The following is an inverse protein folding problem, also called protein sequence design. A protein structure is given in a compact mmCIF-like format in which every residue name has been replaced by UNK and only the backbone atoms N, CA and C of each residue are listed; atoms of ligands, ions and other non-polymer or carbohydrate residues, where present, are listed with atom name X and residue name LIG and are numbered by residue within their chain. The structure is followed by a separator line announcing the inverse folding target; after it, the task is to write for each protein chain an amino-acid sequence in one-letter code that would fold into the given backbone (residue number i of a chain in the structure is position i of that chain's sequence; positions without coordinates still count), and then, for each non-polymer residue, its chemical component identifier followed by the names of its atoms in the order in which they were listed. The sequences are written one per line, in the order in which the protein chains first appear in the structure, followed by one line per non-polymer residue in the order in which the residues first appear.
data_IF_694500561842
#
_entry.id   IF_694500561842
#
_cell.length_a   1.000
_cell.length_b   1.000
_cell.length_c   1.000
_cell.angle_alpha   90.00
_cell.angle_beta   90.00
_cell.angle_gamma   90.00
#
_symmetry.space_group_name_H-M   'P 1'
#
loop_
_entity.id
_entity.type
_entity.pdbx_description
1 polymer ?
#
# COMPACT_ATOMS: atom_id res chain seq x y z
N UNK A 1 -41.82 -16.55 5.50
CA UNK A 1 -40.29 -17.23 5.34
C UNK A 1 -40.33 -15.39 5.36
N UNK A 2 -38.91 -14.34 6.05
CA UNK A 2 -38.91 -13.46 5.63
C UNK A 2 -38.81 -12.92 4.09
N UNK A 3 -39.00 -12.02 3.56
CA UNK A 3 -39.20 -12.25 2.17
C UNK A 3 -37.48 -11.77 1.83
N UNK A 4 -37.25 -12.42 0.45
CA UNK A 4 -36.51 -12.57 0.23
C UNK A 4 -35.37 -11.30 -0.69
N UNK A 5 -34.47 -10.83 0.52
CA UNK A 5 -33.65 -9.53 0.37
C UNK A 5 -33.49 -9.43 -1.84
N UNK A 6 -33.48 -8.53 -2.35
CA UNK A 6 -33.09 -8.76 -4.12
C UNK A 6 -32.39 -7.71 -4.16
N UNK A 7 -31.39 -7.73 -5.18
CA UNK A 7 -30.48 -6.99 -5.51
C UNK A 7 -30.55 -6.53 -6.88
N UNK A 8 -31.46 -5.89 -7.31
CA UNK A 8 -31.53 -5.13 -8.55
C UNK A 8 -30.33 -4.69 -9.39
N UNK A 9 -28.96 -4.05 -8.90
CA UNK A 9 -27.92 -3.61 -9.66
C UNK A 9 -26.87 -4.02 -8.25
N UNK A 10 -25.88 -3.59 -8.70
CA UNK A 10 -24.53 -4.05 -7.88
C UNK A 10 -22.91 -4.27 -8.72
N UNK A 11 -22.31 -4.52 -8.27
CA UNK A 11 -21.24 -5.25 -8.51
C UNK A 11 -20.08 -5.69 -7.31
N UNK A 12 -19.21 -6.70 -7.40
CA UNK A 12 -18.75 -7.40 -6.95
C UNK A 12 -17.29 -7.14 -7.35
N UNK A 13 -16.44 -6.33 -6.63
CA UNK A 13 -15.02 -5.95 -6.92
C UNK A 13 -13.94 -6.56 -5.80
N UNK A 14 -13.04 -6.76 -6.24
CA UNK A 14 -11.65 -7.58 -6.08
C UNK A 14 -10.43 -6.23 -6.55
N UNK A 15 -9.95 -5.92 -5.37
CA UNK A 15 -8.54 -5.34 -5.47
C UNK A 15 -7.67 -6.29 -4.90
N UNK A 16 -6.19 -5.98 -6.05
CA UNK A 16 -5.16 -5.89 -5.66
C UNK A 16 -4.18 -5.22 -5.54
N UNK A 17 -3.23 -4.82 -4.95
CA UNK A 17 -2.50 -3.68 -4.95
C UNK A 17 -1.18 -4.57 -4.72
N UNK A 18 -0.40 -3.82 -4.95
CA UNK A 18 1.27 -4.42 -5.75
C UNK A 18 2.18 -3.54 -5.67
N UNK A 19 3.16 -3.50 -4.95
CA UNK A 19 4.43 -2.86 -4.83
C UNK A 19 5.56 -2.96 -6.01
N UNK A 20 5.78 -2.05 -6.83
CA UNK A 20 6.46 -3.00 -8.25
C UNK A 20 7.78 -1.88 -8.39
N UNK A 21 8.09 -0.90 -7.56
CA UNK A 21 9.50 -0.17 -7.83
C UNK A 21 9.21 1.28 -6.65
N UNK A 22 10.40 1.55 -6.59
CA UNK A 22 10.57 2.52 -5.32
C UNK A 22 9.58 3.83 -6.03
N UNK A 23 9.70 4.08 -6.87
CA UNK A 23 9.25 5.47 -7.79
C UNK A 23 8.38 4.90 -9.10
N UNK A 24 7.24 5.61 -9.71
CA UNK A 24 6.82 5.79 -10.94
C UNK A 24 6.92 7.25 -11.80
N UNK A 25 7.37 7.31 -12.46
CA UNK A 25 7.20 8.57 -13.43
C UNK A 25 5.69 8.57 -14.44
N UNK A 26 4.73 9.09 -13.38
CA UNK A 26 3.49 8.80 -14.24
C UNK A 26 2.98 9.37 -15.63
N UNK A 27 3.78 10.44 -15.61
CA UNK A 27 3.54 11.32 -16.97
C UNK A 27 3.86 10.66 -18.25
N UNK A 28 5.34 9.79 -17.70
CA UNK A 28 5.87 8.73 -18.98
C UNK A 28 5.16 7.57 -19.37
N UNK A 29 4.61 7.01 -17.49
CA UNK A 29 3.92 5.63 -17.74
C UNK A 29 2.66 6.15 -18.81
N UNK A 30 1.66 7.31 -18.02
CA UNK A 30 0.96 7.84 -19.48
C UNK A 30 0.37 7.72 -20.70
N UNK A 31 2.39 8.74 -20.80
CA UNK A 31 2.46 8.25 -22.17
C UNK A 31 3.19 7.34 -23.11
N UNK A 32 3.66 6.29 -22.18
CA UNK A 32 3.82 4.70 -22.99
C UNK A 32 2.34 4.20 -23.13
N UNK A 33 1.93 4.52 -22.66
CA UNK A 33 0.01 3.38 -22.55
C UNK A 33 -0.59 3.92 -23.60
N UNK A 34 -0.54 5.49 -23.71
CA UNK A 34 -1.00 6.18 -24.88
C UNK A 34 -0.54 5.92 -26.32
N UNK A 35 0.80 5.49 -26.29
CA UNK A 35 1.39 5.05 -27.57
C UNK A 35 0.95 3.74 -27.97
N UNK A 36 1.41 2.73 -26.88
CA UNK A 36 0.89 1.72 -26.84
C UNK A 36 -0.34 1.21 -27.95
N UNK A 37 -1.69 1.71 -26.65
CA UNK A 37 -3.43 1.94 -27.40
C UNK A 37 -3.41 2.47 -28.79
N UNK A 38 -2.60 3.67 -29.07
CA UNK A 38 -2.88 4.35 -30.73
C UNK A 38 -2.62 3.04 -31.40
N UNK A 39 -1.48 2.10 -31.35
CA UNK A 39 -1.37 1.22 -32.03
C UNK A 39 -2.24 -0.22 -31.93
N UNK A 40 -3.05 -0.53 -31.29
CA UNK A 40 -3.87 -1.51 -30.84
C UNK A 40 -5.84 -1.19 -31.38
N UNK A 41 -5.71 0.20 -31.77
CA UNK A 41 -6.80 0.83 -32.10
C UNK A 41 -7.87 0.57 -31.76
N UNK A 42 -7.53 0.52 -30.33
CA UNK A 42 -9.08 0.66 -28.85
C UNK A 42 -8.86 2.11 -28.58
N UNK A 43 -9.68 2.89 -28.86
CA UNK A 43 -10.11 4.44 -27.66
C UNK A 43 -9.92 3.84 -26.58
N UNK A 44 -9.21 3.86 -25.35
CA UNK A 44 -9.99 4.37 -24.32
C UNK A 44 -10.03 5.68 -23.36
N UNK A 45 -11.43 6.17 -22.73
CA UNK A 45 -11.22 7.21 -22.03
C UNK A 45 -9.77 7.44 -21.06
N UNK A 46 -8.88 8.10 -20.71
CA UNK A 46 -7.88 8.23 -19.64
C UNK A 46 -8.82 9.16 -19.19
N UNK A 47 -9.05 8.47 -17.74
CA UNK A 47 -9.50 9.98 -16.84
C UNK A 47 -8.30 10.25 -15.76
N UNK A 48 -7.91 10.90 -15.12
CA UNK A 48 -7.27 11.61 -14.22
C UNK A 48 -8.10 10.80 -13.17
N UNK A 49 -7.78 10.27 -12.22
CA UNK A 49 -8.90 9.78 -10.93
C UNK A 49 -8.82 10.77 -10.10
N UNK A 50 -9.59 11.98 -10.23
CA UNK A 50 -10.19 13.35 -9.14
C UNK A 50 -11.81 12.11 -9.04
N UNK A 51 -11.25 11.45 -8.18
CA UNK A 51 -12.56 10.84 -6.76
C UNK A 51 -13.12 12.99 -6.61
N UNK A 52 -14.53 13.28 -6.72
CA UNK A 52 -14.56 14.51 -6.62
C UNK A 52 -14.50 15.17 -5.10
N UNK A 53 -14.21 14.44 -4.57
CA UNK A 53 -14.10 14.52 -2.90
C UNK A 53 -12.29 14.58 -2.05
N UNK A 54 -11.85 13.63 -2.94
CA UNK A 54 -10.44 13.26 -2.63
C UNK A 54 -9.41 14.29 -3.23
N UNK A 55 -8.46 14.70 -2.89
CA UNK A 55 -7.13 16.17 -3.47
C UNK A 55 -6.05 14.75 -3.26
N UNK A 56 -5.78 14.55 -4.46
CA UNK A 56 -4.24 13.85 -4.72
C UNK A 56 -3.25 15.28 -4.21
N UNK A 57 -2.03 14.58 -3.49
CA UNK A 57 -0.99 16.03 -4.01
C UNK A 57 -0.87 15.42 -5.79
N UNK A 58 -0.23 14.17 -5.84
CA UNK A 58 0.04 13.72 -7.16
C UNK A 58 -1.53 12.74 -7.49
N UNK A 59 -2.08 13.41 -8.55
CA UNK A 59 -3.33 12.35 -8.92
C UNK A 59 -2.76 11.30 -9.72
N UNK A 60 -3.25 9.92 -8.86
CA UNK A 60 -2.93 8.73 -9.75
C UNK A 60 -3.39 8.56 -11.20
N UNK A 61 -2.58 7.43 -11.95
CA UNK A 61 -3.14 7.46 -13.51
C UNK A 61 -3.98 5.93 -13.63
N UNK A 62 -4.84 6.30 -14.16
CA UNK A 62 -6.33 5.39 -14.50
C UNK A 62 -5.93 4.49 -15.75
N UNK A 63 -5.20 3.49 -15.79
CA UNK A 63 -4.95 2.53 -16.80
C UNK A 63 -6.31 1.52 -17.59
N UNK A 64 -7.03 1.71 -18.50
CA UNK A 64 -8.19 0.07 -18.61
C UNK A 64 -7.70 -1.00 -19.26
N UNK A 65 -7.49 -2.31 -19.16
CA UNK A 65 -6.63 -3.11 -19.45
C UNK A 65 -8.78 -4.20 -20.33
N UNK A 66 -7.84 -4.71 -21.18
CA UNK A 66 -8.89 -5.28 -21.87
C UNK A 66 -9.75 -6.13 -20.45
N UNK A 67 -11.18 -6.92 -20.78
CA UNK A 67 -12.02 -7.57 -19.99
C UNK A 67 -11.69 -8.75 -20.36
N UNK A 68 -11.25 -9.61 -18.36
CA UNK A 68 -10.79 -10.89 -18.65
C UNK A 68 -12.34 -11.83 -18.66
N UNK A 69 -12.23 -12.78 -18.46
CA UNK A 69 -13.33 -14.02 -17.64
C UNK A 69 -13.01 -14.93 -16.94
N UNK A 70 -13.58 -14.89 -15.73
CA UNK A 70 -13.33 -15.43 -14.87
C UNK A 70 -14.07 -16.32 -14.02
N UNK A 71 -13.77 -17.83 -13.61
CA UNK A 71 -14.68 -18.49 -13.63
C UNK A 71 -15.43 -18.50 -11.52
N UNK A 72 -16.62 -18.12 -11.46
CA UNK A 72 -16.80 -18.18 -9.61
C UNK A 72 -17.87 -19.32 -9.96
N UNK A 73 -17.42 -20.65 -8.97
CA UNK A 73 -18.27 -21.78 -8.91
C UNK A 73 -18.62 -22.60 -9.75
N UNK A 74 -17.64 -22.60 -10.86
CA UNK A 74 -18.06 -23.09 -12.42
C UNK A 74 -19.26 -22.04 -13.31
N UNK A 75 -19.15 -21.06 -12.83
CA UNK A 75 -19.62 -19.67 -14.12
C UNK A 75 -18.91 -19.20 -14.87
N UNK A 76 -18.62 -19.13 -15.50
CA UNK A 76 -17.96 -17.72 -16.43
C UNK A 76 -18.50 -16.53 -16.49
N UNK A 77 -17.97 -15.98 -15.76
CA UNK A 77 -18.59 -14.48 -15.96
C UNK A 77 -17.52 -13.40 -16.13
N UNK A 78 -18.41 -12.37 -16.95
CA UNK A 78 -17.23 -11.24 -17.89
C UNK A 78 -16.73 -10.44 -16.78
N UNK A 79 -15.53 -10.00 -16.73
CA UNK A 79 -14.84 -9.51 -15.44
C UNK A 79 -14.03 -7.61 -16.28
N UNK A 80 -14.40 -6.31 -15.61
CA UNK A 80 -13.72 -5.59 -15.99
C UNK A 80 -12.46 -4.99 -15.30
N UNK A 81 -11.05 -4.96 -16.01
CA UNK A 81 -10.06 -5.07 -15.41
C UNK A 81 -9.71 -3.26 -15.51
N UNK A 82 -9.43 -2.47 -14.35
CA UNK A 82 -8.85 -1.29 -14.18
C UNK A 82 -7.43 -0.88 -13.23
N UNK A 83 -6.36 -0.44 -13.77
CA UNK A 83 -5.34 -0.41 -12.93
C UNK A 83 -5.33 1.23 -12.64
N UNK A 84 -4.91 1.25 -11.40
CA UNK A 84 -4.43 2.48 -10.67
C UNK A 84 -2.96 2.78 -10.26
N UNK A 85 -2.47 3.33 -11.19
CA UNK A 85 -0.79 3.53 -10.46
C UNK A 85 -0.55 5.12 -10.18
N UNK A 86 0.04 4.55 -8.81
CA UNK A 86 0.79 6.13 -8.28
C UNK A 86 2.20 5.94 -8.19
N UNK A 87 2.67 7.16 -8.12
CA UNK A 87 3.82 7.79 -8.25
C UNK A 87 4.79 7.03 -7.21
N UNK A 88 4.41 6.97 -6.12
CA UNK A 88 5.08 6.09 -4.82
C UNK A 88 5.53 4.77 -5.32
N UNK A 89 5.12 3.97 -6.08
CA UNK A 89 5.38 2.73 -6.63
C UNK A 89 4.88 1.58 -6.45
N UNK A 90 3.41 1.90 -6.15
CA UNK A 90 2.09 1.09 -6.02
C UNK A 90 1.49 1.16 -7.12
N UNK A 91 0.91 0.00 -7.64
CA UNK A 91 0.18 -0.82 -8.55
C UNK A 91 -1.62 -1.31 -8.24
N UNK A 92 -2.20 -0.55 -8.38
CA UNK A 92 -3.75 -1.24 -7.88
C UNK A 92 -4.70 -1.65 -9.70
N UNK A 93 -5.36 -3.15 -9.55
CA UNK A 93 -5.59 -3.75 -9.89
C UNK A 93 -6.82 -4.01 -9.39
N UNK A 94 -7.97 -3.60 -10.02
CA UNK A 94 -9.05 -3.66 -9.89
C UNK A 94 -10.18 -4.57 -11.13
N UNK A 95 -10.45 -5.76 -9.93
CA UNK A 95 -11.22 -6.66 -11.38
C UNK A 95 -12.69 -6.08 -10.78
N UNK A 96 -13.97 -6.03 -11.56
CA UNK A 96 -14.96 -5.71 -11.27
C UNK A 96 -16.30 -6.90 -12.09
N UNK A 97 -17.00 -7.66 -11.06
CA UNK A 97 -18.31 -8.42 -12.28
C UNK A 97 -19.46 -7.44 -11.77
N UNK A 98 -20.36 -7.21 -12.77
CA UNK A 98 -21.91 -6.86 -12.71
C UNK A 98 -22.37 -7.80 -11.71
N UNK A 99 -23.11 -7.58 -11.18
CA UNK A 99 -24.00 -8.15 -9.87
C UNK A 99 -24.94 -7.79 -9.90
N UNK A 100 -26.53 -8.25 -11.20
CA UNK A 100 -27.51 -7.64 -10.73
C UNK A 100 -28.59 -8.79 -10.80
N UNK A 101 -29.78 -8.45 -10.77
CA UNK A 101 -31.17 -9.82 -10.32
C UNK A 101 -30.64 -11.07 -9.97
N UNK A 102 -29.79 -10.51 -8.52
CA UNK A 102 -29.47 -11.63 -7.47
C UNK A 102 -30.62 -11.48 -6.27
N UNK A 103 -31.08 -12.87 -5.37
CA UNK A 103 -30.83 -12.71 -4.46
C UNK A 103 -29.83 -12.45 -3.67
N UNK A 104 -30.30 -12.00 -2.27
CA UNK A 104 -28.90 -11.93 -1.14
C UNK A 104 -27.90 -13.24 -1.07
N UNK A 105 -28.50 -13.94 -0.83
CA UNK A 105 -27.72 -15.40 -0.80
C UNK A 105 -27.12 -15.72 -2.29
N UNK A 106 -27.73 -15.36 -3.13
CA UNK A 106 -26.42 -15.55 -4.80
C UNK A 106 -25.59 -14.95 -4.81
N UNK A 107 -25.61 -13.12 -4.23
CA UNK A 107 -24.86 -12.76 -4.43
C UNK A 107 -23.68 -12.59 -3.01
N UNK A 108 -24.05 -13.17 -2.21
CA UNK A 108 -22.92 -13.50 -0.84
C UNK A 108 -22.43 -14.67 -1.56
N UNK A 109 -22.71 -15.88 -2.51
CA UNK A 109 -22.33 -16.93 -2.97
C UNK A 109 -21.41 -16.51 -3.92
N UNK A 110 -21.61 -15.83 -4.77
CA UNK A 110 -21.16 -15.12 -5.56
C UNK A 110 -19.62 -14.53 -5.40
N UNK A 111 -19.97 -13.68 -4.02
CA UNK A 111 -18.72 -12.34 -3.42
C UNK A 111 -17.98 -13.81 -2.67
N UNK A 112 -18.20 -14.81 -2.31
CA UNK A 112 -17.15 -15.81 -1.69
C UNK A 112 -16.46 -16.34 -2.62
N UNK A 113 -17.03 -16.18 -3.88
CA UNK A 113 -16.67 -17.45 -5.16
C UNK A 113 -15.63 -16.56 -5.81
N UNK A 114 -15.43 -15.06 -5.55
CA UNK A 114 -14.63 -13.71 -5.93
C UNK A 114 -13.62 -14.05 -5.38
N UNK A 115 -13.62 -13.99 -4.23
CA UNK A 115 -12.24 -14.64 -3.01
C UNK A 115 -11.44 -15.43 -3.23
N UNK A 116 -12.40 -16.47 -3.61
CA UNK A 116 -11.51 -18.33 -3.82
C UNK A 116 -11.01 -17.92 -5.46
N UNK A 117 -11.30 -17.12 -6.09
CA UNK A 117 -10.86 -17.08 -7.71
C UNK A 117 -10.20 -16.36 -7.94
N UNK A 118 -9.39 -14.95 -6.76
CA UNK A 118 -8.76 -14.42 -6.51
C UNK A 118 -7.66 -14.08 -6.14
N UNK A 119 -7.32 -15.81 -5.49
CA UNK A 119 -5.95 -15.52 -4.52
C UNK A 119 -4.74 -15.32 -4.99
N UNK A 120 -3.71 -14.82 -3.76
CA UNK A 120 -2.60 -14.00 -3.66
C UNK A 120 -2.10 -14.73 -5.27
N UNK A 121 -1.25 -14.14 -6.45
CA UNK A 121 -0.33 -14.69 -7.09
C UNK A 121 -1.54 -15.77 -8.44
N UNK A 122 -2.69 -15.21 -8.20
CA UNK A 122 -3.79 -15.73 -9.52
C UNK A 122 -3.02 -15.47 -10.79
N UNK A 123 -3.86 -16.00 -11.89
CA UNK A 123 -3.25 -16.12 -12.75
C UNK A 123 -4.06 -15.16 -13.37
N UNK A 124 -5.03 -13.84 -13.16
CA UNK A 124 -5.71 -13.01 -13.84
C UNK A 124 -4.87 -11.90 -13.05
N UNK A 125 -4.37 -11.90 -11.96
CA UNK A 125 -3.43 -10.46 -11.04
C UNK A 125 -2.14 -10.80 -11.68
N UNK A 126 -1.50 -12.16 -12.34
CA UNK A 126 0.15 -11.77 -12.78
C UNK A 126 -0.35 -11.56 -14.47
N UNK A 127 -1.33 -11.76 -14.96
CA UNK A 127 -1.45 -11.48 -16.65
C UNK A 127 -1.53 -10.34 -16.36
N UNK A 128 -3.01 -9.16 -15.53
CA UNK A 128 -3.07 -7.43 -15.45
C UNK A 128 -1.70 -7.15 -15.20
N UNK A 129 -0.90 -7.52 -14.06
CA UNK A 129 0.50 -7.07 -13.83
C UNK A 129 1.36 -7.04 -14.99
N UNK A 130 1.84 -8.26 -15.38
CA UNK A 130 2.69 -8.18 -16.81
C UNK A 130 2.10 -7.12 -17.72
N UNK A 131 0.58 -7.40 -18.09
CA UNK A 131 0.37 -6.25 -19.36
C UNK A 131 0.69 -5.09 -18.70
N UNK A 132 0.48 -4.84 -18.05
CA UNK A 132 0.95 -3.17 -17.56
C UNK A 132 2.31 -3.29 -17.77
N UNK A 133 2.88 -3.80 -16.85
CA UNK A 133 4.95 -3.91 -16.93
C UNK A 133 5.47 -3.68 -18.25
N UNK A 134 4.99 -4.46 -18.63
CA UNK A 134 5.51 -4.70 -20.23
C UNK A 134 5.43 -3.52 -21.06
N UNK A 135 4.73 -2.63 -20.36
CA UNK A 135 4.24 -1.26 -21.10
C UNK A 135 5.40 -0.02 -20.38
N UNK A 136 4.78 0.21 -19.08
CA UNK A 136 5.30 1.57 -18.45
C UNK A 136 6.70 0.66 -17.89
N UNK A 137 6.82 -0.39 -17.90
CA UNK A 137 8.57 -0.48 -17.79
C UNK A 137 9.31 0.20 -17.49
N UNK A 138 9.68 0.71 -18.64
CA UNK A 138 10.85 2.08 -18.43
C UNK A 138 10.52 3.10 -17.63
N UNK A 139 9.34 3.56 -17.43
CA UNK A 139 8.96 4.59 -16.10
C UNK A 139 9.16 4.66 -14.68
N UNK A 140 9.70 2.98 -14.53
CA UNK A 140 9.83 2.84 -13.56
C UNK A 140 11.12 3.17 -13.08
N UNK A 141 11.77 3.70 -12.05
CA UNK A 141 12.17 4.09 -10.87
C UNK A 141 12.41 2.91 -9.62
N UNK A 142 13.93 2.33 -9.91
CA UNK A 142 14.19 0.78 -9.29
C UNK A 142 13.16 -0.26 -8.98
N UNK A 143 12.80 -1.37 -10.17
CA UNK A 143 11.74 -1.95 -10.13
C UNK A 143 12.25 -2.77 -8.90
N UNK A 144 11.03 -3.51 -8.16
CA UNK A 144 11.19 -4.88 -6.78
C UNK A 144 11.24 -5.91 -7.88
N UNK A 145 12.67 -7.02 -6.92
CA UNK A 145 12.47 -7.98 -7.47
C UNK A 145 11.37 -8.91 -6.89
N UNK A 146 10.51 -8.29 -5.62
CA UNK A 146 9.34 -9.33 -5.65
C UNK A 146 8.40 -8.34 -4.98
N UNK A 147 7.53 -8.52 -5.29
CA UNK A 147 6.15 -7.20 -5.22
C UNK A 147 5.37 -7.93 -3.87
N UNK A 148 5.39 -6.85 -2.66
CA UNK A 148 4.63 -7.09 -1.92
C UNK A 148 3.16 -6.72 -2.36
N UNK A 149 2.21 -7.58 -1.58
CA UNK A 149 1.01 -7.43 -1.91
C UNK A 149 -0.35 -7.13 -0.91
N UNK A 150 -1.38 -6.67 -1.14
CA UNK A 150 -2.32 -6.51 -0.31
C UNK A 150 -3.83 -6.33 -1.51
N UNK A 151 -4.61 -7.42 -0.65
CA UNK A 151 -6.04 -7.53 -1.13
C UNK A 151 -7.20 -6.78 -0.19
N UNK A 152 -8.24 -6.49 -1.38
CA UNK A 152 -9.64 -5.93 -0.60
C UNK A 152 -10.19 -5.99 -1.48
N UNK A 153 -11.94 -6.56 -0.93
CA UNK A 153 -13.34 -7.17 -1.73
C UNK A 153 -14.24 -6.37 -1.38
N UNK A 154 -15.10 -5.99 -2.34
CA UNK A 154 -15.65 -4.83 -2.02
C UNK A 154 -17.64 -5.63 -2.67
N UNK A 155 -18.34 -5.75 -1.83
CA UNK A 155 -19.77 -6.22 -2.57
C UNK A 155 -20.49 -4.69 -2.38
N UNK A 156 -20.83 -4.66 -3.29
CA UNK A 156 -21.34 -2.97 -3.77
C UNK A 156 -22.64 -3.12 -4.29
N UNK A 157 -23.37 -2.56 -3.53
CA UNK A 157 -25.12 -2.66 -3.94
C UNK A 157 -25.52 -1.29 -4.44
N UNK A 158 -26.13 -0.54 -5.44
CA UNK A 158 -27.13 0.46 -6.27
C UNK A 158 -28.22 0.89 -6.16
N UNK A 159 -28.91 -0.57 -6.07
CA UNK A 159 -30.47 -0.89 -5.61
C UNK A 159 -30.59 -2.08 -5.67
N UNK A 160 -31.49 -2.39 -4.29
CA UNK A 160 -32.09 -3.26 -4.26
C UNK A 160 -33.73 -3.11 -4.95
N UNK A 161 -34.52 -4.19 -5.42
CA UNK A 161 -36.09 -4.51 -5.46
C UNK A 161 -37.11 -3.49 -5.04
N UNK A 162 -36.99 -3.09 -3.87
CA UNK A 162 -37.89 -2.10 -2.94
C UNK A 162 -36.68 -1.47 -2.86
N UNK A 163 -37.14 0.10 -2.79
CA UNK A 163 -36.18 1.00 -1.81
C UNK A 163 -35.79 0.72 -0.17
N UNK A 164 -34.49 0.99 0.31
CA UNK A 164 -33.84 0.47 1.33
C UNK A 164 -33.14 1.21 2.04
N UNK A 165 -33.36 1.60 3.51
CA UNK A 165 -32.58 2.48 4.33
C UNK A 165 -31.32 1.40 4.93
N UNK A 166 -30.50 2.20 5.15
CA UNK A 166 -29.18 1.33 5.93
C UNK A 166 -29.54 0.56 7.41
N UNK A 167 -30.41 1.16 8.20
CA UNK A 167 -31.32 0.51 9.36
C UNK A 167 -31.46 -0.42 8.54
N UNK A 168 -33.04 -0.65 7.71
CA UNK A 168 -33.45 -2.24 6.83
C UNK A 168 -32.48 -3.15 6.43
N UNK A 169 -31.48 -2.76 5.89
CA UNK A 169 -30.78 -3.22 5.01
C UNK A 169 -30.02 -4.36 6.57
N UNK A 170 -29.40 -3.59 7.48
CA UNK A 170 -28.52 -4.45 8.46
C UNK A 170 -29.57 -4.93 8.98
N UNK A 171 -30.99 -5.25 9.48
CA UNK A 171 -31.64 -6.15 10.12
C UNK A 171 -32.52 -7.51 9.20
N UNK A 172 -32.52 -7.08 7.72
CA UNK A 172 -32.71 -8.22 6.64
C UNK A 172 -31.63 -8.59 6.12
N UNK A 173 -30.48 -7.86 5.99
CA UNK A 173 -29.36 -8.64 5.07
C UNK A 173 -28.50 -9.37 5.98
N UNK A 174 -28.29 -10.50 5.63
CA UNK A 174 -27.34 -11.04 6.56
C UNK A 174 -25.76 -10.73 6.27
N UNK A 175 -25.10 -9.31 6.84
CA UNK A 175 -24.08 -8.35 6.22
C UNK A 175 -22.72 -9.21 7.38
N UNK A 176 -23.05 -10.31 8.26
CA UNK A 176 -22.02 -10.69 8.94
C UNK A 176 -21.54 -11.97 8.07
N UNK A 177 -22.47 -12.42 7.96
CA UNK A 177 -22.15 -13.88 6.59
C UNK A 177 -21.10 -13.57 5.26
N UNK A 178 -21.75 -11.94 5.30
CA UNK A 178 -21.49 -11.76 3.91
C UNK A 178 -19.67 -11.22 4.11
N UNK A 179 -19.51 -10.41 4.65
CA UNK A 179 -18.28 -10.00 5.18
C UNK A 179 -17.40 -10.95 6.25
N UNK A 180 -17.51 -12.18 6.88
CA UNK A 180 -16.66 -13.25 7.18
C UNK A 180 -16.52 -14.01 6.39
N UNK A 181 -17.28 -14.04 5.11
CA UNK A 181 -16.58 -15.37 4.24
C UNK A 181 -17.60 -16.74 4.91
N UNK A 182 -17.79 -16.49 5.55
CA UNK A 182 -18.00 -18.03 6.55
C UNK A 182 -19.77 -18.54 5.72
N UNK A 183 -19.69 -19.32 5.68
CA UNK A 183 -21.41 -20.27 5.25
C UNK A 183 -21.89 -20.57 6.68
N UNK A 184 -21.28 -20.78 7.68
CA UNK A 184 -21.84 -21.21 9.09
C UNK A 184 -22.56 -19.85 9.68
N UNK A 185 -23.75 -20.27 10.30
CA UNK A 185 -24.34 -19.27 11.20
C UNK A 185 -23.09 -18.90 12.20
N UNK A 186 -22.86 -17.57 12.13
CA UNK A 186 -21.93 -17.03 13.26
C UNK A 186 -22.61 -16.71 14.53
N UNK A 187 -21.96 -17.16 15.48
CA UNK A 187 -22.31 -15.87 16.85
C UNK A 187 -22.80 -14.62 17.11
N UNK A 188 -24.10 -14.22 17.83
CA UNK A 188 -24.68 -13.27 17.99
C UNK A 188 -23.68 -12.32 17.67
N UNK A 189 -22.54 -12.56 19.23
CA UNK A 189 -21.31 -12.03 19.47
C UNK A 189 -20.43 -11.38 17.97
N UNK A 190 -19.67 -12.77 17.23
CA UNK A 190 -19.30 -12.46 16.06
C UNK A 190 -19.53 -11.91 15.19
N UNK A 191 -21.11 -11.53 14.84
CA UNK A 191 -21.94 -11.00 13.74
C UNK A 191 -21.76 -9.44 14.37
N UNK A 192 -21.93 -9.25 15.82
CA UNK A 192 -22.19 -7.62 16.51
C UNK A 192 -20.45 -7.31 15.92
N UNK A 193 -19.09 -8.01 16.69
CA UNK A 193 -17.82 -7.42 16.09
C UNK A 193 -17.89 -7.14 14.42
N UNK A 194 -18.13 -8.16 13.60
CA UNK A 194 -17.90 -7.76 12.34
C UNK A 194 -18.45 -6.81 11.57
N UNK A 195 -19.77 -6.18 12.40
CA UNK A 195 -20.77 -5.55 11.16
C UNK A 195 -20.71 -3.84 12.34
N UNK A 196 -19.39 -3.96 13.29
CA UNK A 196 -19.17 -3.14 14.36
C UNK A 196 -18.76 -1.73 13.51
N UNK A 197 -18.02 -1.38 12.47
CA UNK A 197 -17.54 -0.60 11.81
C UNK A 197 -18.39 -0.17 10.52
N UNK A 198 -19.52 0.16 10.75
CA UNK A 198 -20.97 0.82 10.08
C UNK A 198 -20.65 2.18 9.73
N UNK A 199 -21.01 2.65 9.06
CA UNK A 199 -21.14 4.20 8.63
C UNK A 199 -22.64 4.31 7.36
N UNK A 200 -22.92 5.40 7.67
CA UNK A 200 -23.96 6.04 6.94
C UNK A 200 -23.76 7.75 7.00
N UNK A 201 -24.15 8.14 6.30
CA UNK A 201 -24.16 9.98 5.99
C UNK A 201 -25.43 9.95 5.54
N UNK A 202 -26.40 9.21 4.38
CA UNK A 202 -27.90 9.53 4.47
C UNK A 202 -28.40 8.12 4.79
N UNK A 203 -29.88 8.57 5.15
CA UNK A 203 -30.89 7.31 5.68
C UNK A 203 -30.69 5.79 4.41
N UNK A 204 -30.37 6.52 3.27
CA UNK A 204 -30.32 5.06 2.25
C UNK A 204 -28.90 5.20 1.62
N UNK A 205 -27.66 4.88 2.49
CA UNK A 205 -26.48 4.69 2.30
C UNK A 205 -26.24 3.93 3.38
N UNK A 206 -25.09 2.91 3.21
CA UNK A 206 -24.80 1.84 4.45
C UNK A 206 -22.98 1.68 3.94
N UNK A 207 -21.73 2.04 4.54
CA UNK A 207 -20.67 1.40 4.07
C UNK A 207 -20.36 0.30 5.97
N UNK A 208 -19.98 -0.65 5.55
CA UNK A 208 -19.73 -1.51 6.52
C UNK A 208 -18.47 -2.25 6.13
N UNK A 209 -17.23 -1.93 7.56
CA UNK A 209 -15.72 -2.13 6.76
C UNK A 209 -15.57 -3.38 8.02
N UNK A 210 -14.99 -4.12 6.91
CA UNK A 210 -13.98 -5.32 7.47
C UNK A 210 -12.13 -5.12 7.38
N UNK A 211 -11.31 -5.71 7.89
CA UNK A 211 -9.88 -6.04 7.42
C UNK A 211 -9.83 -6.46 5.81
N UNK A 212 -10.69 -6.83 5.27
CA UNK A 212 -10.33 -7.65 4.00
C UNK A 212 -11.87 -7.25 2.81
N UNK A 213 -12.09 -6.98 3.35
CA UNK A 213 -13.95 -6.66 2.87
C UNK A 213 -14.92 -5.82 3.47
N UNK A 214 -15.62 -5.06 2.44
CA UNK A 214 -16.56 -4.39 2.85
C UNK A 214 -18.13 -4.46 1.99
N UNK A 215 -19.13 -3.90 2.53
CA UNK A 215 -20.05 -3.79 2.00
C UNK A 215 -20.19 -2.28 1.88
N UNK A 216 -21.00 -2.01 0.14
CA UNK A 216 -21.00 -0.58 -0.10
C UNK A 216 -22.45 -0.43 -0.96
N UNK A 217 -23.31 0.17 -0.02
CA UNK A 217 -24.67 0.19 -0.47
C UNK A 217 -24.30 2.22 -1.04
N UNK A 218 -24.37 2.29 -2.22
CA UNK A 218 -24.99 3.83 -2.41
C UNK A 218 -25.58 3.94 -3.70
N UNK A 219 -27.29 4.35 -3.69
CA UNK A 219 -27.86 4.66 -4.55
C UNK A 219 -27.54 5.30 -5.52
N UNK A 220 -26.77 6.47 -5.31
CA UNK A 220 -26.76 7.68 -6.72
C UNK A 220 -25.79 7.30 -7.19
N UNK A 221 -24.22 6.33 -6.52
CA UNK A 221 -23.10 5.70 -7.67
C UNK A 221 -22.14 7.28 -7.96
N UNK A 222 -22.07 7.85 -7.03
CA UNK A 222 -21.60 9.29 -6.64
C UNK A 222 -20.23 9.16 -5.46
N UNK A 223 -20.50 8.27 -4.94
CA UNK A 223 -19.32 8.09 -3.44
C UNK A 223 -18.28 7.64 -3.74
N UNK A 224 -16.96 8.17 -3.38
CA UNK A 224 -16.13 8.04 -3.74
C UNK A 224 -15.12 6.85 -2.57
N UNK A 225 -16.25 6.14 -1.98
CA UNK A 225 -16.05 4.94 -0.58
C UNK A 225 -14.74 4.10 -0.91
N UNK A 226 -15.03 3.61 -2.20
CA UNK A 226 -14.17 2.42 -2.47
C UNK A 226 -12.66 3.34 -2.67
N UNK A 227 -12.76 4.31 -3.65
CA UNK A 227 -11.25 4.55 -3.76
C UNK A 227 -10.55 5.64 -2.75
N UNK A 228 -11.40 5.74 -1.51
CA UNK A 228 -11.12 6.17 -0.20
C UNK A 228 -10.35 5.31 0.69
N UNK A 229 -10.61 3.39 0.78
CA UNK A 229 -10.33 2.40 0.91
C UNK A 229 -9.59 1.94 0.41
N UNK A 230 -9.55 1.92 -0.83
CA UNK A 230 -8.31 1.55 -1.58
C UNK A 230 -7.24 2.73 -1.43
N UNK A 231 -6.68 3.74 -0.98
CA UNK A 231 -5.86 4.60 -0.92
C UNK A 231 -5.41 4.13 0.43
N UNK A 232 -6.13 3.51 1.59
CA UNK A 232 -5.69 3.89 2.93
C UNK A 232 -5.39 2.29 2.87
N UNK A 233 -5.54 1.20 2.09
CA UNK A 233 -4.57 0.25 1.77
C UNK A 233 -2.95 0.15 1.32
N UNK A 234 -3.35 0.92 0.19
CA UNK A 234 -2.37 1.69 -0.57
C UNK A 234 -1.01 2.60 0.22
N UNK A 235 -1.59 3.43 1.73
CA UNK A 235 -0.55 3.21 2.24
C UNK A 235 0.02 2.11 3.50
N UNK A 236 -0.99 1.40 3.89
CA UNK A 236 -0.78 -0.21 4.51
C UNK A 236 0.31 -0.91 3.47
N UNK A 237 0.25 -1.13 2.54
CA UNK A 237 1.26 -1.13 1.44
C UNK A 237 2.61 -1.02 1.57
N UNK A 238 2.72 0.82 1.53
CA UNK A 238 3.55 1.34 1.89
C UNK A 238 4.43 0.81 2.66
N UNK A 239 3.87 1.32 3.70
CA UNK A 239 4.16 1.31 5.02
C UNK A 239 4.51 -0.66 5.67
N UNK A 240 4.02 -1.41 4.79
CA UNK A 240 4.77 -2.01 5.00
C UNK A 240 6.16 -2.88 4.01
N UNK A 241 6.32 -1.91 3.13
CA UNK A 241 7.81 -1.93 2.22
C UNK A 241 8.71 -0.99 3.03
N UNK A 242 8.16 -0.26 3.76
CA UNK A 242 9.39 0.36 4.57
C UNK A 242 9.47 -0.13 5.37
N UNK A 243 9.00 -1.06 6.04
CA UNK A 243 9.39 -1.87 7.24
C UNK A 243 10.09 -2.90 6.88
N UNK A 244 10.41 -3.64 5.86
CA UNK A 244 10.68 -4.61 5.29
C UNK A 244 12.22 -4.16 4.63
N UNK A 245 12.30 -3.09 4.01
CA UNK A 245 13.38 -1.86 3.96
C UNK A 245 14.40 -1.82 5.06
N UNK A 246 13.73 -1.18 6.20
CA UNK A 246 14.37 -0.84 7.03
C UNK A 246 14.92 -2.22 7.90
N UNK A 247 13.76 -3.34 7.98
CA UNK A 247 14.63 -4.36 8.49
C UNK A 247 15.93 -5.15 7.65
N UNK A 248 15.85 -5.31 6.55
CA UNK A 248 17.06 -5.51 5.75
C UNK A 248 18.54 -4.50 6.11
N UNK A 249 17.82 -3.12 6.27
CA UNK A 249 19.45 -2.76 6.37
C UNK A 249 19.58 -2.66 7.72
N UNK A 250 18.87 -2.25 8.45
CA UNK A 250 19.15 -3.09 10.16
C UNK A 250 20.13 -4.34 10.47
N UNK A 251 19.75 -5.50 9.07
CA UNK A 251 20.82 -6.29 9.68
C UNK A 251 22.09 -5.92 9.24
N UNK A 252 22.08 -5.49 7.55
CA UNK A 252 23.20 -4.83 7.42
C UNK A 252 23.92 -3.97 7.83
N UNK A 253 23.48 -3.35 8.91
CA UNK A 253 24.36 -2.56 9.89
C UNK A 253 24.76 -2.93 10.65
N UNK A 254 23.92 -3.81 11.61
CA UNK A 254 24.50 -4.98 12.38
C UNK A 254 26.12 -5.85 11.79
N UNK A 255 25.77 -6.44 10.90
CA UNK A 255 27.03 -7.28 10.25
C UNK A 255 28.39 -6.46 10.07
N UNK A 256 27.83 -4.91 9.57
CA UNK A 256 29.20 -3.91 9.23
C UNK A 256 29.80 -3.41 10.89
N UNK A 257 28.89 -3.08 11.71
CA UNK A 257 29.49 -2.82 12.96
C UNK A 257 30.54 -3.70 13.81
N UNK A 258 29.73 -5.24 13.43
CA UNK A 258 30.67 -6.35 14.00
C UNK A 258 31.71 -6.44 13.31
N UNK A 259 31.78 -6.31 12.06
CA UNK A 259 32.94 -6.49 11.42
C UNK A 259 34.05 -4.93 11.52
N UNK A 260 33.72 -3.83 11.95
CA UNK A 260 34.69 -2.51 12.29
C UNK A 260 35.53 -2.93 13.57
N UNK A 261 34.79 -3.45 14.13
CA UNK A 261 35.23 -3.93 15.79
C UNK A 261 36.64 -4.36 15.66
N UNK A 262 37.28 -4.97 14.74
CA UNK A 262 38.31 -6.19 14.57
C UNK A 262 39.64 -5.12 13.72
N UNK A 263 39.82 -3.94 14.17
CA UNK A 263 41.42 -3.60 14.12
C UNK A 263 41.73 -2.35 13.97
N UNK A 264 42.94 -1.78 14.86
CA UNK A 264 43.42 -0.22 14.63
C UNK A 264 43.87 0.34 13.48
N UNK A 265 42.76 0.36 12.16
CA UNK A 265 43.20 0.52 10.93
C UNK A 265 42.63 1.93 10.39
N UNK A 266 43.40 3.01 9.71
CA UNK A 266 43.12 4.12 9.08
C UNK A 266 42.19 3.73 8.32
N UNK A 267 42.17 2.46 7.73
CA UNK A 267 41.63 1.52 6.53
C UNK A 267 39.75 1.50 7.24
N UNK A 268 39.52 1.21 8.41
CA UNK A 268 38.26 1.27 9.33
C UNK A 268 37.76 2.52 9.30
N UNK A 269 38.49 3.45 9.72
CA UNK A 269 37.71 5.04 9.69
C UNK A 269 37.39 5.40 8.55
N UNK A 270 37.92 5.21 7.36
CA UNK A 270 37.17 5.40 5.87
C UNK A 270 36.29 4.28 5.33
N UNK A 271 36.03 3.06 6.32
CA UNK A 271 35.16 2.41 6.23
C UNK A 271 33.78 2.83 6.81
N UNK A 272 34.07 3.28 7.99
CA UNK A 272 32.93 4.15 8.55
C UNK A 272 32.40 5.00 7.59
N UNK A 273 33.21 5.80 7.28
CA UNK A 273 33.09 7.26 6.96
C UNK A 273 32.18 7.15 5.26
N UNK A 274 32.35 6.29 4.99
CA UNK A 274 31.57 5.50 3.76
C UNK A 274 30.11 4.45 4.22
N UNK A 275 30.10 4.15 5.40
CA UNK A 275 29.18 3.62 6.14
C UNK A 275 28.10 4.59 6.05
N UNK A 276 28.49 5.45 6.75
CA UNK A 276 27.59 6.94 7.16
C UNK A 276 27.40 7.59 6.40
N UNK A 277 27.92 7.87 5.30
CA UNK A 277 27.42 8.41 4.03
C UNK A 277 26.34 7.39 3.40
N UNK A 278 26.25 6.14 3.06
CA UNK A 278 25.21 5.70 3.01
C UNK A 278 24.00 5.39 3.47
N UNK A 279 24.50 5.49 4.58
CA UNK A 279 23.10 5.47 5.87
C UNK A 279 22.54 6.38 6.20
N UNK A 280 23.36 7.95 5.79
CA UNK A 280 22.34 9.29 5.77
C UNK A 280 21.93 9.48 4.23
N UNK A 281 22.22 8.75 3.61
CA UNK A 281 21.40 8.59 1.77
C UNK A 281 20.40 7.91 2.01
N UNK A 282 20.40 6.70 2.95
CA UNK A 282 18.99 6.08 3.18
C UNK A 282 18.01 6.68 3.77
N UNK A 283 18.55 7.59 4.98
CA UNK A 283 17.64 8.05 6.01
C UNK A 283 16.75 9.19 4.99
N UNK A 284 17.63 9.69 4.72
CA UNK A 284 17.16 11.59 3.69
C UNK A 284 15.66 10.51 2.50
N UNK A 285 16.56 9.40 1.98
CA UNK A 285 15.66 8.49 1.13
C UNK A 285 14.33 8.17 1.83
N UNK A 286 14.09 7.38 2.97
CA UNK A 286 13.13 7.35 3.59
C UNK A 286 12.38 8.50 4.54
N UNK A 287 12.82 9.07 4.92
CA UNK A 287 12.47 10.45 4.97
C UNK A 287 11.59 11.14 3.54
N UNK A 288 12.08 11.35 2.96
CA UNK A 288 11.30 11.80 1.65
C UNK A 288 10.45 10.82 1.07
N UNK A 289 10.74 9.54 1.32
CA UNK A 289 9.38 8.75 0.91
C UNK A 289 8.39 8.61 1.49
N UNK A 290 8.53 8.87 3.26
CA UNK A 290 7.69 8.83 3.94
C UNK A 290 6.65 10.38 3.95
N UNK A 291 7.28 11.35 3.35
CA UNK A 291 6.81 12.63 3.24
C UNK A 291 5.87 12.91 1.96
N UNK A 292 6.40 12.29 0.87
CA UNK A 292 5.52 11.81 0.40
C UNK A 292 4.62 10.92 0.27
N UNK A 293 4.64 9.93 0.87
CA UNK A 293 3.07 9.24 1.47
C UNK A 293 1.81 10.11 1.87
N UNK A 294 2.98 10.87 2.99
CA UNK A 294 1.73 11.83 3.73
C UNK A 294 1.26 13.12 2.48
N UNK A 295 1.98 13.59 2.07
CA UNK A 295 1.75 14.64 0.97
C UNK A 295 0.72 14.39 -0.19
N UNK A 296 0.93 13.07 -0.61
CA UNK A 296 -0.46 12.11 -1.58
C UNK A 296 -1.79 12.33 -1.58
N UNK A 297 -2.39 12.62 0.09
CA UNK A 297 -2.94 12.82 0.35
C UNK A 297 -3.68 14.34 0.74
N UNK A 298 -4.16 15.08 -0.04
CA UNK A 298 -4.41 16.05 1.07
C UNK A 298 -6.12 16.11 1.13
N UNK A 299 -6.47 16.11 2.72
CA UNK A 299 -7.62 16.10 3.12
C UNK A 299 -8.64 16.41 2.71
N UNK A 300 -10.00 15.52 2.34
CA UNK A 300 -11.18 14.95 2.06
C UNK A 300 -11.90 16.18 2.65
N UNK A 301 -12.71 17.11 1.84
CA UNK A 301 -13.22 18.35 2.41
C UNK A 301 -14.80 17.48 2.62
N UNK A 302 -14.34 16.72 2.76
CA UNK A 302 -15.89 15.34 2.73
C UNK A 302 -15.44 15.04 4.00
N UNK A 303 -16.43 15.25 5.31
CA UNK A 303 -16.43 14.69 7.18
C UNK A 303 -16.82 13.21 6.35
N UNK A 304 -17.68 12.83 6.46
CA UNK A 304 -18.30 11.32 5.69
C UNK A 304 -16.88 10.34 5.24
N UNK A 305 -16.41 10.80 4.45
CA UNK A 305 -15.62 10.10 3.36
C UNK A 305 -13.98 9.72 4.51
N UNK A 306 -14.17 11.32 5.12
CA UNK A 306 -13.10 11.79 6.41
C UNK A 306 -13.03 10.34 7.15
N UNK A 307 -14.06 10.15 7.89
CA UNK A 307 -14.62 8.95 8.80
C UNK A 307 -14.16 7.93 8.32
N UNK A 308 -14.88 7.27 6.65
CA UNK A 308 -14.61 6.40 6.54
C UNK A 308 -12.80 5.99 6.34
N UNK A 309 -12.11 6.71 5.99
CA UNK A 309 -10.72 6.78 5.50
C UNK A 309 -9.99 6.46 7.43
N UNK A 310 -10.21 7.74 8.16
CA UNK A 310 -10.00 7.24 9.32
C UNK A 310 -9.88 5.70 10.40
N UNK A 311 -11.41 5.24 10.24
CA UNK A 311 -11.73 4.00 10.11
C UNK A 311 -10.99 2.72 9.38
N UNK A 312 -10.49 3.56 8.02
CA UNK A 312 -9.91 2.11 7.06
C UNK A 312 -8.33 2.46 7.64
N UNK A 313 -8.12 3.29 8.21
CA UNK A 313 -6.54 3.62 8.64
C UNK A 313 -6.03 2.41 9.87
N UNK A 314 -7.25 2.78 10.73
CA UNK A 314 -7.23 2.09 12.10
C UNK A 314 -7.25 0.50 11.97
N UNK A 315 -8.33 0.20 11.49
CA UNK A 315 -8.59 -1.17 10.89
C UNK A 315 -7.48 -2.10 10.38
N UNK A 316 -6.83 -1.10 8.64
CA UNK A 316 -5.72 -2.00 8.97
C UNK A 316 -4.40 -1.66 9.82
N UNK A 317 -4.41 -1.08 10.82
CA UNK A 317 -3.32 -0.64 11.39
C UNK A 317 -2.39 0.04 11.06
N UNK A 318 -2.40 0.71 10.45
CA UNK A 318 -1.21 1.58 9.64
C UNK A 318 -0.77 2.55 10.30
N UNK A 319 -1.21 3.37 11.52
CA UNK A 319 -0.35 4.27 12.54
C UNK A 319 0.40 3.16 13.36
N UNK A 320 0.27 2.10 13.70
CA UNK A 320 0.98 1.55 14.51
C UNK A 320 1.93 0.68 13.63
N UNK A 321 1.99 0.55 12.56
CA UNK A 321 2.82 0.10 11.61
C UNK A 321 4.09 1.54 11.21
N UNK A 322 3.25 2.33 11.12
CA UNK A 322 4.12 4.07 10.83
C UNK A 322 4.66 4.43 12.16
N UNK A 323 4.10 4.03 12.97
CA UNK A 323 4.95 3.99 14.09
C UNK A 323 6.34 3.23 14.81
N UNK A 324 6.16 1.65 13.96
CA UNK A 324 7.47 0.71 13.97
C UNK A 324 8.62 1.48 12.91
N UNK A 325 7.78 1.64 11.86
CA UNK A 325 8.88 2.62 10.90
C UNK A 325 9.55 3.84 11.67
N UNK A 326 8.74 4.31 12.23
CA UNK A 326 9.58 5.68 12.92
C UNK A 326 10.49 5.44 13.52
N UNK A 327 10.08 4.51 14.74
CA UNK A 327 11.24 3.31 15.56
C UNK A 327 12.48 2.82 14.91
N UNK A 328 12.23 2.37 13.97
CA UNK A 328 13.43 1.53 13.22
C UNK A 328 14.62 2.59 12.68
N UNK A 329 14.29 3.78 12.25
CA UNK A 329 14.38 5.29 11.15
C UNK A 329 15.33 5.85 12.57
N UNK A 330 14.35 6.03 13.88
CA UNK A 330 15.44 6.42 14.86
C UNK A 330 16.76 5.79 15.77
N UNK A 331 16.61 4.12 15.73
CA UNK A 331 17.18 3.73 16.02
C UNK A 331 18.45 3.44 14.46
N UNK A 332 18.18 3.92 13.51
CA UNK A 332 19.36 3.61 11.95
C UNK A 332 20.15 4.80 12.38
N UNK A 333 19.23 6.02 13.01
CA UNK A 333 19.80 7.45 12.59
C UNK A 333 20.71 7.43 14.49
N UNK A 334 20.62 6.76 14.97
CA UNK A 334 21.25 7.24 16.58
C UNK A 334 22.26 6.25 16.42
N UNK A 335 22.40 4.84 15.94
CA UNK A 335 23.62 4.07 15.41
C UNK A 335 24.43 4.78 14.18
N UNK A 336 24.54 5.28 13.50
CA UNK A 336 24.47 6.12 12.56
C UNK A 336 25.53 7.09 13.46
N UNK A 337 24.83 8.01 14.66
CA UNK A 337 25.43 8.98 14.97
C UNK A 337 26.63 8.21 16.13
N UNK A 338 26.72 7.22 16.39
CA UNK A 338 27.39 6.59 17.46
C UNK A 338 28.89 5.90 16.93
N UNK A 339 28.18 5.80 15.39
CA UNK A 339 29.59 5.05 14.49
C UNK A 339 30.22 6.17 14.31
N UNK A 340 29.89 7.67 13.66
CA UNK A 340 30.71 8.49 13.68
C UNK A 340 31.28 9.58 14.15
N UNK A 341 30.51 9.25 15.88
CA UNK A 341 31.53 9.75 16.82
C UNK A 341 32.23 8.71 17.28
N UNK A 342 32.15 7.20 17.29
CA UNK A 342 33.28 6.55 17.23
C UNK A 342 34.59 6.91 16.42
N UNK A 343 34.68 6.98 14.74
CA UNK A 343 34.92 7.34 14.01
C UNK A 343 36.06 8.47 14.15
N UNK A 344 35.25 9.34 14.27
CA UNK A 344 36.10 11.06 14.67
C UNK A 344 36.84 10.87 16.11
N UNK A 345 36.06 10.36 16.67
CA UNK A 345 37.21 10.09 18.02
C UNK A 345 38.58 9.47 18.27
N UNK A 346 38.44 8.85 17.25
CA UNK A 346 39.75 6.88 16.57
C UNK A 346 40.80 8.47 15.60
N UNK A 347 39.96 9.66 15.07
CA UNK A 347 40.87 10.31 14.34
C UNK A 347 41.59 11.10 15.17
N UNK A 348 41.31 11.64 16.26
CA UNK A 348 41.51 12.69 16.91
C UNK A 348 42.62 12.05 18.18
N UNK A 349 42.07 10.50 18.72
CA UNK A 349 43.30 9.93 19.32
C UNK A 349 44.53 9.64 18.62
N UNK A 350 44.26 9.13 16.95
CA UNK A 350 45.95 9.02 16.33
C UNK A 350 46.46 10.42 16.20
N UNK A 351 45.75 11.37 15.76
CA UNK A 351 46.71 12.58 15.51
C UNK A 351 47.30 13.03 16.70
N UNK A 352 46.95 12.91 17.84
CA UNK A 352 47.32 12.76 19.13
C UNK A 352 48.46 11.98 19.67
N UNK A 353 48.22 10.91 19.30
CA UNK A 353 49.44 10.50 19.25
C UNK A 353 50.49 10.26 18.03
N UNK A 354 50.10 10.95 16.77
CA UNK A 354 51.61 11.24 16.13
C UNK A 354 52.06 12.72 16.13
N UNK A 355 50.98 13.51 16.95
CA UNK A 355 51.63 14.69 17.59
C UNK A 355 52.59 14.45 18.79
N UNK A 356 52.14 13.31 19.57
CA UNK A 356 53.54 12.35 20.91
C UNK A 356 54.35 11.99 20.32
N UNK A 357 54.21 10.90 19.47
CA UNK A 357 55.35 10.63 18.80
C UNK A 357 56.42 11.40 17.72
N UNK A 358 55.87 12.73 17.13
CA UNK A 358 56.51 13.98 16.54
C UNK A 358 57.29 14.16 17.76
N UNK A 359 56.94 14.77 19.14
CA UNK A 359 57.56 15.31 20.17
C UNK A 359 58.22 14.53 20.88
N UNK A 360 58.81 12.83 20.52
CA UNK A 360 59.54 11.92 20.88
C UNK A 360 60.17 12.22 19.98
N UNK A 361 60.00 12.07 19.06
CA UNK A 361 61.32 12.19 17.35
C UNK A 361 62.46 13.69 17.72
N UNK A 362 61.31 15.04 17.89
CA UNK A 362 62.09 16.01 18.16
C UNK A 362 62.40 15.96 19.58
N UNK A 363 62.66 15.28 20.53
CA UNK A 363 63.21 15.36 21.52
C UNK A 363 65.09 14.58 21.62
N UNK A 364 64.24 13.36 20.99
CA UNK A 364 65.37 12.47 20.34
C UNK A 364 66.39 12.37 19.85
N UNK A 365 65.79 13.72 18.57
CA UNK A 365 66.91 13.92 17.79
C UNK A 365 67.86 15.43 18.42
N UNK A 366 66.89 16.11 19.25
CA UNK A 366 67.79 17.43 19.60
C UNK A 366 68.58 16.99 21.04
N UNK A 367 68.76 15.55 21.63
CA UNK A 367 69.50 14.78 22.50
C UNK A 367 70.39 14.08 21.81
N UNK A 368 70.58 13.66 20.91
CA UNK A 368 71.54 13.15 19.39
C UNK A 368 72.34 13.98 18.93
N UNK A 369 71.88 14.78 18.87
CA UNK A 369 72.58 16.49 17.89
C UNK A 369 73.98 16.81 18.94
N UNK A 370 74.74 16.13 18.49
CA UNK A 370 76.37 16.98 19.61
C UNK A 370 76.32 18.33 19.69
#
# INVERSE_FOLDING_TARGET
MPASLHIRSGALVAHRLLDVANEIDLARAEALWLAHQGQAGRRTRLATATANELTFGVPPTLLRLPSARIELDGIAADAELSVRVYDFGAIVIALRIPAAELSWSEFTRQFNALDRATPEGSPVWRDALRTVLDVIGPALHRPAAQHLEEDYLFAVVHAFTEPMTGVRIREQADIAALLSGETRRLSAQEAAAITEQAYSYFEDDLVVLTWDRAFVYEPRRDSDVIDIIEVANAQLLEMRYYDELLDAELVSMYDLVANASGGLSLLASRRAARLARRLYGLVAEVTQLTERVENSLQVTEDVYLARIYGAALELFRVPRLSAAVDRKLAIIRDTYTALYDEASSRRAELLELAIVLLIVFEIVLALAAP
#
